data_IF_992502033912
#
_entry.id   IF_992502033912
#
_cell.length_a   1.000
_cell.length_b   1.000
_cell.length_c   1.000
_cell.angle_alpha   90.00
_cell.angle_beta   90.00
_cell.angle_gamma   90.00
#
_symmetry.space_group_name_H-M   'P 1'
#
loop_
_entity.id
_entity.type
_entity.pdbx_description
1 polymer ?
#
# COMPACT_ATOMS: atom_id res chain seq x y z
N UNK A 1 -53.70 10.02 2.18
CA UNK A 1 -52.92 11.19 1.26
C UNK A 1 -51.07 10.79 1.83
N UNK A 2 -50.11 9.69 1.22
CA UNK A 2 -49.33 9.08 1.43
C UNK A 2 -48.55 9.98 0.93
N UNK A 3 -47.75 10.26 1.98
CA UNK A 3 -46.07 11.30 1.47
C UNK A 3 -45.27 10.44 1.06
N UNK A 4 -45.05 9.49 -0.02
CA UNK A 4 -43.64 8.71 -0.56
C UNK A 4 -42.60 9.53 -0.64
N UNK A 5 -41.72 10.00 0.18
CA UNK A 5 -40.25 10.68 -0.06
C UNK A 5 -39.38 9.64 -0.19
N UNK A 6 -39.04 9.39 -1.53
CA UNK A 6 -38.25 9.10 -2.72
C UNK A 6 -36.14 9.05 -1.65
N UNK A 7 -36.20 8.42 -0.77
CA UNK A 7 -34.88 8.35 -0.78
C UNK A 7 -33.84 8.34 -1.73
N UNK A 8 -33.36 9.62 -2.45
CA UNK A 8 -32.67 9.54 -3.15
C UNK A 8 -30.89 8.85 -2.98
N UNK A 9 -30.98 7.60 -2.89
CA UNK A 9 -30.04 6.94 -3.16
C UNK A 9 -28.40 7.63 -4.03
N UNK A 10 -28.04 8.88 -3.33
CA UNK A 10 -26.96 9.57 -3.51
C UNK A 10 -25.49 8.92 -3.48
N UNK A 11 -24.97 7.84 -2.88
CA UNK A 11 -23.75 6.89 -2.85
C UNK A 11 -23.59 6.00 -4.26
N UNK A 12 -24.58 5.70 -4.76
CA UNK A 12 -24.38 4.69 -5.96
C UNK A 12 -23.77 5.12 -6.82
N UNK A 13 -24.40 6.30 -7.80
CA UNK A 13 -23.44 7.21 -8.90
C UNK A 13 -22.45 7.78 -8.61
N UNK A 14 -21.86 8.27 -7.50
CA UNK A 14 -20.48 8.55 -7.24
C UNK A 14 -19.71 7.63 -6.78
N UNK A 15 -19.95 6.89 -6.40
CA UNK A 15 -19.03 5.45 -5.77
C UNK A 15 -18.26 4.56 -7.52
N UNK A 16 -19.75 4.61 -8.13
CA UNK A 16 -19.65 4.01 -9.66
C UNK A 16 -18.73 4.79 -10.59
N UNK A 17 -18.70 6.20 -9.94
CA UNK A 17 -17.81 6.79 -11.04
C UNK A 17 -16.47 7.05 -10.12
N UNK A 18 -16.42 6.81 -8.98
CA UNK A 18 -15.05 7.13 -8.79
C UNK A 18 -14.15 5.38 -9.14
N UNK A 19 -15.25 4.67 -9.12
CA UNK A 19 -14.50 3.44 -9.11
C UNK A 19 -14.33 3.13 -10.71
N UNK A 20 -15.07 3.60 -11.35
CA UNK A 20 -14.06 3.38 -13.05
C UNK A 20 -13.69 4.24 -13.51
N UNK A 21 -13.00 4.97 -12.49
CA UNK A 21 -12.12 5.93 -12.88
C UNK A 21 -10.89 5.41 -12.52
N UNK A 22 -10.78 5.19 -10.93
CA UNK A 22 -9.53 4.02 -10.48
C UNK A 22 -9.33 2.76 -11.53
N UNK A 23 -10.02 2.22 -11.98
CA UNK A 23 -9.80 1.34 -12.66
C UNK A 23 -9.20 1.36 -14.00
N UNK A 24 -9.91 2.88 -14.67
CA UNK A 24 -9.67 3.22 -15.93
C UNK A 24 -8.10 4.08 -15.83
N UNK A 25 -7.72 4.08 -14.29
CA UNK A 25 -6.43 4.49 -14.25
C UNK A 25 -5.41 4.23 -13.94
N UNK A 26 -5.55 2.77 -13.37
CA UNK A 26 -4.39 1.83 -13.21
C UNK A 26 -4.27 0.63 -14.46
N UNK A 27 -5.75 0.37 -15.16
CA UNK A 27 -5.58 0.07 -16.73
C UNK A 27 -4.24 0.87 -17.56
N UNK A 28 -4.44 2.18 -17.40
CA UNK A 28 -3.47 2.82 -18.23
C UNK A 28 -1.76 2.88 -18.33
N UNK A 29 -2.31 3.08 -16.38
CA UNK A 29 -0.79 3.28 -15.84
C UNK A 29 -0.03 1.62 -16.13
N UNK A 30 -0.85 0.62 -16.73
CA UNK A 30 -0.20 -0.79 -16.70
C UNK A 30 0.16 -0.82 -17.95
N UNK A 31 -0.95 -0.14 -19.36
CA UNK A 31 -0.60 -0.32 -20.30
C UNK A 31 0.32 0.86 -21.13
N UNK A 32 0.68 1.81 -20.76
CA UNK A 32 1.40 2.86 -20.97
C UNK A 32 2.33 3.56 -19.87
N UNK A 33 2.41 3.08 -19.09
CA UNK A 33 3.28 3.17 -18.09
C UNK A 33 2.82 4.60 -17.71
N UNK A 34 3.61 5.59 -16.40
CA UNK A 34 3.53 6.95 -15.68
C UNK A 34 3.68 8.36 -16.83
N UNK A 35 4.67 8.00 -17.63
CA UNK A 35 4.74 8.82 -18.94
C UNK A 35 3.60 9.50 -19.37
N UNK A 36 3.17 8.32 -20.12
CA UNK A 36 1.94 8.39 -20.75
C UNK A 36 0.42 8.67 -20.49
N UNK A 37 0.59 8.59 -19.13
CA UNK A 37 -0.73 8.62 -18.23
C UNK A 37 -0.97 10.00 -18.01
N UNK A 38 -2.22 10.66 -18.30
CA UNK A 38 -2.51 11.39 -18.44
C UNK A 38 -4.07 11.96 -17.73
N UNK A 39 -4.40 12.97 -17.19
CA UNK A 39 -5.89 12.70 -16.51
C UNK A 39 -7.33 12.92 -17.80
N UNK A 40 -6.97 13.37 -18.95
CA UNK A 40 -7.48 13.45 -20.41
C UNK A 40 -8.24 11.76 -20.71
N UNK A 41 -6.92 10.79 -20.67
CA UNK A 41 -7.00 9.56 -21.18
C UNK A 41 -8.14 9.30 -20.06
N UNK A 42 -7.53 9.04 -18.86
CA UNK A 42 -8.55 8.55 -17.71
C UNK A 42 -10.14 8.79 -18.04
N UNK A 43 -10.04 10.15 -18.25
CA UNK A 43 -11.78 11.12 -18.50
C UNK A 43 -12.08 10.54 -19.45
N UNK A 44 -11.56 9.93 -20.51
CA UNK A 44 -11.91 9.34 -22.07
C UNK A 44 -12.59 8.10 -21.73
N UNK A 45 -11.76 7.52 -21.08
CA UNK A 45 -11.54 6.20 -20.90
C UNK A 45 -12.64 5.52 -19.80
N UNK A 46 -13.10 6.62 -18.70
CA UNK A 46 -13.94 6.16 -17.37
C UNK A 46 -15.35 6.72 -17.84
N UNK A 47 -15.31 7.44 -18.80
CA UNK A 47 -16.72 8.47 -19.33
C UNK A 47 -17.07 9.06 -18.78
N UNK A 48 -15.96 9.75 -17.95
CA UNK A 48 -16.56 11.14 -16.92
C UNK A 48 -15.20 12.35 -17.53
N UNK A 49 -16.05 13.43 -17.02
CA UNK A 49 -15.64 14.93 -17.05
C UNK A 49 -14.02 15.18 -16.25
N UNK A 50 -12.87 15.48 -17.14
CA UNK A 50 -12.10 15.69 -16.19
C UNK A 50 -11.84 16.38 -15.47
N UNK A 51 -13.27 17.65 -15.23
CA UNK A 51 -13.09 18.44 -13.96
C UNK A 51 -13.61 17.96 -12.90
N UNK A 52 -14.61 16.14 -12.89
CA UNK A 52 -14.49 15.80 -11.76
C UNK A 52 -13.44 14.46 -11.44
N UNK A 53 -13.07 14.43 -11.86
CA UNK A 53 -11.70 13.60 -11.74
C UNK A 53 -10.62 15.19 -10.74
N UNK A 54 -10.54 16.22 -11.54
CA UNK A 54 -9.71 17.09 -10.91
C UNK A 54 -10.35 17.56 -9.17
N UNK A 55 -11.84 17.72 -9.38
CA UNK A 55 -12.45 18.11 -8.47
C UNK A 55 -12.54 17.08 -6.93
N UNK A 56 -11.44 15.77 -7.02
CA UNK A 56 -11.78 14.75 -6.29
C UNK A 56 -10.47 14.39 -5.82
N UNK A 57 -9.45 13.91 -7.42
CA UNK A 57 -8.53 14.55 -6.87
C UNK A 57 -7.32 15.10 -6.62
N UNK A 58 -7.30 16.11 -7.27
CA UNK A 58 -6.94 18.03 -7.00
C UNK A 58 -5.40 17.59 -8.50
N UNK A 59 -5.10 16.81 -8.36
CA UNK A 59 -3.90 16.51 -9.34
C UNK A 59 -3.96 15.29 -10.22
N UNK A 60 -2.56 14.87 -11.12
CA UNK A 60 -2.58 14.01 -11.78
C UNK A 60 -1.99 12.95 -10.66
N UNK A 61 -1.12 13.22 -10.11
CA UNK A 61 -0.24 12.64 -8.93
C UNK A 61 -1.41 12.37 -7.74
N UNK A 62 -2.15 12.83 -7.48
CA UNK A 62 -3.46 12.59 -6.23
C UNK A 62 -4.31 11.61 -6.83
N UNK A 63 -4.12 11.47 -8.10
CA UNK A 63 -5.36 10.54 -9.14
C UNK A 63 -4.57 9.05 -8.78
N UNK A 64 -3.48 9.60 -9.47
CA UNK A 64 -2.24 8.18 -9.53
C UNK A 64 -2.13 7.38 -7.84
N UNK A 65 -1.94 8.61 -7.49
CA UNK A 65 -1.92 7.59 -5.56
C UNK A 65 -3.20 6.87 -5.34
N UNK A 66 -4.60 7.71 -5.53
CA UNK A 66 -5.88 7.47 -5.29
C UNK A 66 -5.92 5.79 -6.26
N UNK A 67 -5.32 5.65 -7.26
CA UNK A 67 -6.13 4.09 -7.87
C UNK A 67 -4.75 3.36 -7.13
N UNK A 68 -3.38 3.52 -6.84
CA UNK A 68 -2.66 2.93 -6.16
C UNK A 68 -3.04 2.24 -4.85
N UNK A 69 -3.72 3.21 -3.98
CA UNK A 69 -4.18 2.98 -2.73
C UNK A 69 -5.19 2.10 -3.05
N UNK A 70 -6.10 1.92 -4.02
CA UNK A 70 -7.35 1.52 -4.36
C UNK A 70 -7.01 0.28 -5.16
N UNK A 71 -6.15 -0.22 -5.77
CA UNK A 71 -5.30 -1.59 -6.06
C UNK A 71 -4.88 -1.96 -4.88
N UNK A 72 -4.23 -1.46 -3.88
CA UNK A 72 -3.43 -2.03 -2.72
C UNK A 72 -4.53 -2.89 -1.89
N UNK A 73 -6.29 -1.91 -1.87
CA UNK A 73 -6.93 -2.30 -0.50
C UNK A 73 -7.62 -3.81 -1.17
N UNK A 74 -7.55 -3.86 -2.51
CA UNK A 74 -8.05 -5.04 -3.10
C UNK A 74 -7.35 -6.38 -2.79
N UNK A 75 -6.36 -6.01 -2.18
CA UNK A 75 -5.18 -7.30 -1.72
C UNK A 75 -5.46 -7.55 -0.48
N UNK A 76 -6.35 -8.66 0.00
CA UNK A 76 -6.57 -8.92 1.39
C UNK A 76 -5.36 -8.86 1.90
N UNK A 77 -5.42 -8.87 3.37
CA UNK A 77 -4.10 -8.60 4.24
C UNK A 77 -4.45 -10.34 4.51
N UNK A 78 -2.92 -11.14 4.31
CA UNK A 78 -3.06 -12.75 4.30
C UNK A 78 -3.39 -13.04 5.58
N UNK A 79 -3.70 -14.26 6.00
CA UNK A 79 -4.09 -15.38 7.18
C UNK A 79 -3.54 -16.27 6.67
N UNK A 80 -2.27 -16.59 7.00
CA UNK A 80 -1.68 -17.89 6.16
C UNK A 80 -1.81 -18.99 7.89
N UNK A 81 -1.91 -18.44 9.07
CA UNK A 81 -2.11 -19.26 10.01
C UNK A 81 -0.67 -19.05 10.86
N UNK A 82 -0.17 -17.96 10.50
CA UNK A 82 1.72 -17.47 11.14
C UNK A 82 1.74 -16.43 11.01
N UNK A 83 2.02 -15.61 11.80
CA UNK A 83 3.11 -14.05 11.45
C UNK A 83 3.85 -13.95 10.88
N UNK A 84 5.01 -14.99 10.56
CA UNK A 84 5.48 -15.04 9.61
C UNK A 84 4.99 -15.42 8.28
N UNK A 85 4.44 -16.22 7.71
CA UNK A 85 3.87 -16.59 6.56
C UNK A 85 2.87 -15.53 6.30
N UNK A 86 2.50 -14.81 7.20
CA UNK A 86 1.69 -13.59 6.79
C UNK A 86 2.27 -12.52 6.27
N UNK A 87 3.04 -12.16 6.98
CA UNK A 87 4.31 -11.08 6.46
C UNK A 87 5.46 -11.44 5.65
N UNK A 88 5.73 -12.51 4.86
CA UNK A 88 6.25 -13.30 3.62
C UNK A 88 5.10 -13.24 2.57
N UNK A 89 4.22 -13.31 2.69
CA UNK A 89 3.12 -13.89 2.03
C UNK A 89 2.70 -11.94 1.31
N UNK A 90 3.17 -11.13 2.39
CA UNK A 90 2.59 -9.26 1.85
C UNK A 90 3.91 -9.09 1.49
N UNK A 91 4.82 -9.06 1.82
CA UNK A 91 6.49 -8.96 1.23
C UNK A 91 6.41 -9.42 0.14
N UNK A 92 5.96 -10.76 -0.28
CA UNK A 92 6.05 -11.14 -1.92
C UNK A 92 5.20 -10.21 -2.75
N UNK A 93 3.83 -9.84 -1.91
CA UNK A 93 2.86 -9.85 -2.98
C UNK A 93 3.29 -7.97 -3.45
N UNK A 94 3.81 -7.67 -2.48
CA UNK A 94 4.37 -6.14 -2.35
C UNK A 94 5.63 -6.28 -3.42
N UNK A 95 6.51 -6.99 -3.30
CA UNK A 95 7.39 -7.18 -4.22
C UNK A 95 7.58 -7.55 -5.60
N UNK A 96 6.36 -8.62 -5.59
CA UNK A 96 5.56 -8.75 -7.48
C UNK A 96 4.78 -7.44 -8.10
N UNK A 97 4.34 -6.46 -7.28
CA UNK A 97 3.73 -5.56 -8.02
C UNK A 97 5.36 -4.49 -8.33
N UNK A 98 6.23 -4.62 -7.12
CA UNK A 98 7.35 -3.04 -7.96
C UNK A 98 8.66 -3.83 -8.73
N UNK A 99 7.98 -5.47 -9.44
CA UNK A 99 9.17 -5.89 -10.31
C UNK A 99 8.50 -5.88 -11.42
N UNK A 100 6.99 -5.45 -11.41
CA UNK A 100 6.69 -5.25 -12.74
C UNK A 100 6.65 -3.44 -13.32
N UNK A 101 7.56 -3.59 -14.48
CA UNK A 101 7.63 -2.18 -15.02
C UNK A 101 6.77 -1.08 -14.59
N UNK A 102 5.30 -1.15 -14.51
CA UNK A 102 4.91 -0.05 -14.13
C UNK A 102 4.57 0.49 -13.09
N UNK A 103 4.35 -0.57 -12.01
CA UNK A 103 4.80 -0.30 -10.51
C UNK A 103 5.86 0.11 -10.18
N UNK A 104 6.95 -0.18 -10.40
CA UNK A 104 8.55 0.42 -10.25
C UNK A 104 8.15 2.07 -10.30
N UNK A 105 7.94 1.79 -11.86
CA UNK A 105 7.55 3.31 -12.68
C UNK A 105 6.50 4.14 -11.92
N UNK A 106 5.64 3.78 -11.26
CA UNK A 106 4.74 4.40 -10.51
C UNK A 106 5.13 4.68 -9.32
N UNK A 107 5.57 3.69 -8.74
CA UNK A 107 6.19 4.08 -6.77
C UNK A 107 7.70 5.31 -7.54
N UNK A 108 7.97 5.02 -8.21
CA UNK A 108 9.20 6.17 -8.62
C UNK A 108 9.08 7.48 -8.36
N UNK A 109 7.69 7.64 -9.68
CA UNK A 109 6.71 9.01 -10.40
C UNK A 109 6.18 9.70 -8.38
N UNK A 110 5.72 8.55 -7.83
CA UNK A 110 5.26 9.55 -6.59
C UNK A 110 6.27 9.55 -5.55
N UNK A 111 7.41 9.07 -5.68
CA UNK A 111 8.38 9.44 -4.78
C UNK A 111 9.01 11.27 -5.14
N UNK A 112 8.86 10.92 -6.34
CA UNK A 112 9.56 12.13 -7.27
C UNK A 112 8.53 13.51 -7.40
N UNK A 113 7.39 13.25 -6.85
CA UNK A 113 6.36 14.24 -7.03
C UNK A 113 5.88 15.43 -5.96
N UNK A 114 5.99 16.62 -6.15
CA UNK A 114 6.17 17.84 -5.54
C UNK A 114 5.15 18.18 -4.81
N UNK A 115 5.69 17.82 -3.46
CA UNK A 115 4.47 17.85 -2.37
C UNK A 115 3.32 18.78 -2.42
N UNK A 116 2.30 18.95 -2.10
CA UNK A 116 1.54 20.18 -1.96
C UNK A 116 0.63 19.11 -0.80
N UNK A 117 0.04 20.23 0.06
CA UNK A 117 -0.95 20.05 1.41
C UNK A 117 -1.94 19.01 1.07
N UNK A 118 -2.61 19.14 -0.37
CA UNK A 118 -3.80 18.17 -0.94
C UNK A 118 -3.49 16.70 -0.84
N UNK A 119 -1.71 16.74 -1.57
CA UNK A 119 -1.24 15.58 -1.48
C UNK A 119 -1.03 14.53 -0.76
N UNK A 120 -0.33 15.34 0.69
CA UNK A 120 0.21 15.12 1.56
C UNK A 120 -0.82 14.44 2.29
N UNK A 121 -2.11 15.14 2.81
CA UNK A 121 -3.50 14.60 3.14
C UNK A 121 -3.78 13.13 2.51
N UNK A 122 -3.50 12.72 1.20
CA UNK A 122 -4.59 11.98 0.43
C UNK A 122 -3.15 10.63 1.16
N UNK A 123 -2.20 11.03 0.89
CA UNK A 123 -1.31 10.05 1.20
C UNK A 123 -1.13 9.76 2.53
N UNK A 124 -1.50 10.63 3.60
CA UNK A 124 -1.51 10.01 4.96
C UNK A 124 -2.83 9.40 5.57
N UNK A 125 -3.93 10.10 5.20
CA UNK A 125 -4.78 9.41 4.93
C UNK A 125 -5.73 7.81 4.24
N UNK A 126 -4.50 7.16 3.32
CA UNK A 126 -4.19 6.47 2.55
C UNK A 126 -3.62 5.06 3.29
N UNK A 127 -2.05 5.75 3.58
CA UNK A 127 -1.56 5.15 4.48
C UNK A 127 -1.75 4.76 5.56
N UNK A 128 -2.33 5.57 6.64
CA UNK A 128 -2.88 5.16 7.62
C UNK A 128 -4.00 3.89 7.64
N UNK A 129 -5.09 4.13 6.70
CA UNK A 129 -5.97 3.07 6.14
C UNK A 129 -5.63 1.81 5.88
N UNK A 130 -4.23 1.56 5.43
CA UNK A 130 -3.63 0.47 4.99
C UNK A 130 -2.67 -0.19 6.15
N UNK A 131 -2.15 0.76 7.19
CA UNK A 131 -1.54 0.21 8.33
C UNK A 131 -2.16 -0.31 9.15
N UNK A 132 -3.78 0.31 9.15
CA UNK A 132 -4.58 -0.06 10.23
C UNK A 132 -4.86 -1.59 9.35
N UNK A 133 -5.20 -2.10 8.43
CA UNK A 133 -5.53 -3.26 8.04
C UNK A 133 -4.29 -4.63 8.21
N UNK A 134 -2.83 -3.62 8.21
CA UNK A 134 -1.65 -4.68 8.36
C UNK A 134 -1.27 -4.67 9.88
N UNK A 135 -2.00 -3.78 10.12
CA UNK A 135 -1.71 -4.23 11.95
C UNK A 135 -2.63 -4.94 12.92
N UNK A 136 -4.05 -5.01 12.25
CA UNK A 136 -4.68 -6.62 12.24
C UNK A 136 -3.62 -7.71 12.22
N UNK A 137 -2.54 -7.56 10.97
CA UNK A 137 -2.10 -8.91 10.73
C UNK A 137 -0.95 -9.01 11.79
N UNK A 138 -0.13 -8.42 12.58
CA UNK A 138 0.49 -8.36 13.63
C UNK A 138 -0.54 -8.56 14.93
N UNK A 139 -1.76 -7.92 15.27
CA UNK A 139 -2.31 -8.44 16.52
C UNK A 139 -2.78 -9.80 16.32
N UNK A 140 -2.70 -10.56 15.16
CA UNK A 140 -2.87 -11.71 15.30
C UNK A 140 -1.65 -12.62 15.42
N UNK A 141 -0.79 -12.06 15.43
CA UNK A 141 0.69 -12.91 15.46
C UNK A 141 0.57 -12.76 17.35
N UNK A 142 0.29 -11.62 17.71
CA UNK A 142 0.41 -11.48 19.13
C UNK A 142 -0.57 -12.10 20.08
N UNK A 143 -1.75 -11.94 19.30
CA UNK A 143 -2.47 -13.14 20.33
C UNK A 143 -2.30 -15.16 20.09
N UNK A 144 -1.64 -15.48 18.69
CA UNK A 144 -1.26 -16.43 18.67
C UNK A 144 0.23 -17.00 19.71
N UNK A 145 1.15 -15.69 20.73
CA UNK A 145 1.74 -15.72 21.09
C UNK A 145 3.22 -15.78 20.23
N UNK A 146 3.22 -16.13 18.95
CA UNK A 146 3.92 -15.91 18.14
C UNK A 146 5.28 -14.50 18.06
N UNK A 147 4.83 -13.11 18.66
CA UNK A 147 5.89 -12.05 18.80
C UNK A 147 4.90 -11.63 19.91
N UNK A 148 6.20 -10.76 20.84
CA UNK A 148 5.37 -10.06 22.37
C UNK A 148 4.57 -9.20 22.30
N UNK A 149 3.61 -8.77 23.21
CA UNK A 149 2.61 -7.96 23.11
C UNK A 149 3.39 -6.43 22.71
N UNK A 150 4.32 -5.98 23.18
CA UNK A 150 5.32 -5.06 23.19
C UNK A 150 5.66 -4.48 22.01
N UNK A 151 5.64 -5.26 20.86
CA UNK A 151 6.36 -5.17 19.89
C UNK A 151 5.86 -3.75 18.89
N UNK A 152 6.72 -2.87 18.43
CA UNK A 152 6.29 -1.93 17.98
C UNK A 152 5.99 -2.05 16.45
N UNK A 153 4.59 -2.58 15.94
CA UNK A 153 3.90 -2.86 14.89
C UNK A 153 4.36 -1.85 13.74
N UNK A 154 4.28 -0.95 13.87
CA UNK A 154 4.65 0.12 13.05
C UNK A 154 6.26 0.05 12.71
N UNK A 155 7.19 -0.66 13.37
CA UNK A 155 8.47 -0.49 13.30
C UNK A 155 8.90 -1.66 12.32
N UNK A 156 7.90 -2.96 12.65
CA UNK A 156 8.33 -4.23 12.10
C UNK A 156 7.55 -4.11 10.82
N UNK A 157 6.28 -3.48 10.51
CA UNK A 157 6.44 -3.09 9.21
C UNK A 157 7.41 -2.53 8.43
N UNK A 158 7.49 -1.45 8.81
CA UNK A 158 8.60 -1.02 8.44
C UNK A 158 9.95 -0.76 7.47
N UNK A 159 10.75 -1.99 8.43
CA UNK A 159 11.68 -3.00 8.34
C UNK A 159 11.37 -3.82 7.19
N UNK A 160 10.52 -4.65 7.27
CA UNK A 160 9.87 -5.16 5.70
C UNK A 160 9.49 -4.59 4.90
N UNK A 161 8.78 -3.62 4.85
CA UNK A 161 8.15 -2.43 3.82
C UNK A 161 9.44 -2.20 2.93
N UNK A 162 10.55 -1.35 3.65
CA UNK A 162 11.31 -0.21 3.99
C UNK A 162 12.20 -0.99 3.11
N UNK A 163 13.19 -1.83 2.52
CA UNK A 163 13.94 -2.76 2.25
C UNK A 163 13.40 -2.79 0.78
N UNK A 164 12.42 -3.24 0.20
CA UNK A 164 11.59 -3.35 -1.02
C UNK A 164 11.45 -1.98 -2.16
N UNK A 165 10.76 -0.85 -0.83
CA UNK A 165 10.93 0.64 -1.48
C UNK A 165 12.31 1.33 -1.84
N UNK A 166 13.31 0.53 -0.68
CA UNK A 166 14.60 1.16 -1.26
C UNK A 166 15.32 0.77 -2.87
N UNK A 167 15.09 -0.55 -2.84
CA UNK A 167 15.70 -1.16 -4.05
C UNK A 167 15.18 -0.45 -5.37
N UNK A 168 13.20 -0.33 -5.19
CA UNK A 168 12.55 -0.20 -6.46
C UNK A 168 12.71 1.04 -6.75
N UNK A 169 12.79 2.24 -5.61
CA UNK A 169 13.07 3.94 -5.62
C UNK A 169 14.45 4.71 -5.86
N UNK A 170 15.07 3.74 -5.07
CA UNK A 170 16.59 4.87 -4.86
C UNK A 170 17.67 3.85 -5.47
N UNK A 171 17.99 2.29 -5.44
CA UNK A 171 19.26 1.76 -6.00
C UNK A 171 18.22 1.48 -7.18
N UNK A 172 17.21 0.64 -7.62
CA UNK A 172 16.93 0.36 -8.61
C UNK A 172 17.69 -1.27 -8.72
N UNK A 173 17.92 -1.88 -7.75
CA UNK A 173 18.19 -2.96 -7.79
C UNK A 173 17.32 -4.36 -8.03
N UNK A 174 17.50 -5.42 -8.40
CA UNK A 174 16.39 -6.25 -8.52
C UNK A 174 16.26 -6.91 -7.36
N UNK A 175 14.45 -7.11 -7.22
CA UNK A 175 14.23 -7.68 -5.92
C UNK A 175 14.30 -9.43 -6.34
N UNK A 176 15.02 -10.08 -5.52
CA UNK A 176 15.04 -11.64 -5.69
C UNK A 176 14.08 -11.80 -5.65
N UNK A 177 13.96 -13.30 -5.45
CA UNK A 177 12.64 -13.61 -5.15
C UNK A 177 12.92 -14.49 -3.62
N UNK A 178 13.94 -14.58 -3.14
CA UNK A 178 13.96 -15.25 -1.98
C UNK A 178 13.87 -14.05 -1.19
N UNK A 179 14.24 -12.37 -1.43
CA UNK A 179 14.51 -11.66 -0.43
C UNK A 179 13.11 -11.31 0.45
N UNK A 180 11.95 -11.32 0.09
CA UNK A 180 10.87 -11.31 0.78
C UNK A 180 11.23 -12.41 2.08
N UNK A 181 11.43 -13.49 1.91
CA UNK A 181 11.63 -14.30 3.39
C UNK A 181 12.84 -13.86 3.89
N UNK A 182 13.76 -13.38 3.17
CA UNK A 182 15.41 -13.09 4.44
C UNK A 182 14.91 -11.99 5.04
N UNK A 183 13.79 -10.96 4.95
CA UNK A 183 13.91 -9.84 5.21
C UNK A 183 13.12 -9.94 6.13
N UNK A 184 11.80 -10.79 6.07
CA UNK A 184 11.10 -11.51 7.29
C UNK A 184 11.62 -12.23 8.23
N UNK A 185 12.89 -13.01 7.89
CA UNK A 185 13.15 -13.73 9.17
C UNK A 185 14.29 -12.81 9.75
N UNK A 186 14.95 -11.97 8.73
CA UNK A 186 15.85 -11.46 9.31
C UNK A 186 15.22 -10.05 10.70
N UNK A 187 14.09 -9.80 10.27
CA UNK A 187 13.13 -9.06 11.22
C UNK A 187 12.50 -9.48 12.77
N UNK A 188 12.24 -10.85 12.40
CA UNK A 188 11.46 -11.51 13.18
C UNK A 188 12.85 -12.19 14.18
N UNK A 189 14.08 -12.26 13.69
CA UNK A 189 14.78 -12.93 14.53
C UNK A 189 15.41 -11.52 15.31
N UNK A 190 15.59 -10.21 14.90
CA UNK A 190 15.93 -9.59 15.23
C UNK A 190 15.22 -9.28 16.69
N UNK A 191 13.76 -8.85 16.15
CA UNK A 191 12.86 -8.45 17.00
C UNK A 191 12.67 -9.25 18.47
N UNK A 192 13.42 -11.27 18.13
CA UNK A 192 13.23 -12.38 19.22
C UNK A 192 14.35 -11.76 19.96
N UNK A 193 15.76 -11.19 19.40
CA UNK A 193 16.86 -11.07 20.54
C UNK A 193 16.59 -9.89 21.05
N UNK A 194 16.02 -8.91 20.91
CA UNK A 194 15.51 -7.46 21.31
C UNK A 194 14.60 -7.62 23.00
N UNK A 195 13.99 -8.32 22.77
CA UNK A 195 13.01 -8.67 24.06
C UNK A 195 13.73 -8.45 25.75
N UNK A 196 13.18 -6.98 26.10
CA UNK A 196 14.03 -7.00 27.47
C UNK A 196 14.03 -7.33 28.93
N UNK A 197 13.17 -8.62 28.30
CA UNK A 197 13.22 -9.92 30.07
C UNK A 197 14.48 -11.09 29.22
N UNK A 198 15.15 -10.85 28.00
CA UNK A 198 16.29 -11.55 28.29
C UNK A 198 17.21 -10.96 27.55
N UNK A 199 18.37 -9.84 28.73
CA UNK A 199 19.34 -8.94 28.13
C UNK A 199 20.63 -9.97 27.67
N UNK A 200 20.18 -10.68 27.87
CA UNK A 200 21.78 -11.61 27.86
C UNK A 200 22.52 -12.24 26.51
N UNK A 201 21.87 -12.22 24.68
CA UNK A 201 21.61 -12.70 24.01
C UNK A 201 22.74 -11.66 22.78
N UNK A 202 22.75 -10.36 23.83
CA UNK A 202 23.71 -9.27 23.00
C UNK A 202 25.56 -9.31 23.65
N UNK A 203 25.62 -10.15 24.72
CA UNK A 203 26.96 -10.19 25.11
C UNK A 203 27.93 -11.13 24.47
N UNK A 204 27.51 -12.25 23.47
CA UNK A 204 28.11 -13.42 23.09
C UNK A 204 28.95 -13.08 21.60
N UNK A 205 29.44 -12.14 21.40
CA UNK A 205 29.67 -11.50 20.62
C UNK A 205 30.99 -11.09 20.38
N UNK A 206 32.09 -11.29 21.40
CA UNK A 206 33.16 -10.22 21.80
C UNK A 206 34.42 -11.45 21.48
#
# INVERSE_FOLDING_TARGET
>A
MSDGSVRRREGGRSARVRRATLDAAMGLLFELGPDEFTVSRVAERAGVNESSIYRRWGTREGLLFGALSDYAEEYPVPDTGSLRGDLIAFAEALAGFFSTPPGAALSRALAAAKESAELGRQRTYHAQLRMDQLFEMVERGVSRGEIGPSVDRRLLLDMVIGPLHMRTVLTREPIDDDLPTRLVDAVLTGLAGADPQHPEALTAGR
#
